data_IF_251263776867
#
_entry.id   IF_251263776867
#
_cell.length_a   1.000
_cell.length_b   1.000
_cell.length_c   1.000
_cell.angle_alpha   90.00
_cell.angle_beta   90.00
_cell.angle_gamma   90.00
#
_symmetry.space_group_name_H-M   'P 1'
#
loop_
_entity.id
_entity.type
_entity.pdbx_description
1 polymer ?
#
# COMPACT_ATOMS: atom_id res chain seq x y z
N UNK A 1 -40.24 7.28 3.85
CA UNK A 1 -39.27 6.33 3.52
C UNK A 1 -38.21 6.90 4.59
N UNK A 2 -37.64 5.88 5.59
CA UNK A 2 -36.14 6.09 6.47
C UNK A 2 -35.13 6.15 5.35
N UNK A 3 -34.05 6.27 6.26
CA UNK A 3 -32.82 6.33 5.69
C UNK A 3 -32.20 5.33 5.61
N UNK A 4 -31.33 5.34 4.46
CA UNK A 4 -30.99 3.71 4.24
C UNK A 4 -29.73 3.34 4.97
N UNK A 5 -29.56 2.48 6.38
CA UNK A 5 -28.86 2.14 7.28
C UNK A 5 -27.80 1.38 6.46
N UNK A 6 -26.77 1.78 6.78
CA UNK A 6 -25.27 1.24 5.83
C UNK A 6 -24.25 1.09 7.01
N UNK A 7 -23.53 -0.07 7.10
CA UNK A 7 -22.27 -0.43 7.62
C UNK A 7 -21.48 -0.29 6.24
N UNK A 8 -20.26 0.07 6.57
CA UNK A 8 -18.89 -0.06 5.32
C UNK A 8 -18.07 -1.43 6.26
N UNK A 9 -17.45 -2.18 5.53
CA UNK A 9 -16.60 -2.65 5.74
C UNK A 9 -15.28 -2.41 5.31
N UNK A 10 -14.14 -2.07 6.09
CA UNK A 10 -12.90 -1.64 5.29
C UNK A 10 -11.73 -1.79 6.36
N UNK A 11 -10.40 -1.01 6.08
CA UNK A 11 -9.14 -0.85 6.73
C UNK A 11 -8.75 0.05 7.20
N UNK A 12 -9.72 1.10 7.47
CA UNK A 12 -9.54 2.63 7.54
C UNK A 12 -8.38 3.20 6.50
N UNK A 13 -9.05 3.34 4.96
CA UNK A 13 -8.42 3.69 3.82
C UNK A 13 -9.64 4.23 3.38
N UNK A 14 -9.52 2.92 1.92
CA UNK A 14 -10.80 3.12 0.83
C UNK A 14 -12.80 3.43 1.89
N UNK A 15 -12.63 2.86 3.06
CA UNK A 15 -13.92 2.64 3.59
C UNK A 15 -14.21 4.19 4.33
N UNK A 16 -13.20 5.25 4.46
CA UNK A 16 -13.13 6.02 5.13
C UNK A 16 -13.30 7.25 3.74
N UNK A 17 -12.68 7.04 2.80
CA UNK A 17 -12.73 7.65 1.33
C UNK A 17 -14.24 7.69 0.58
N UNK A 18 -14.98 6.27 0.96
CA UNK A 18 -16.28 5.98 0.56
C UNK A 18 -16.94 6.83 1.10
N UNK A 19 -17.13 6.43 2.65
CA UNK A 19 -17.15 7.19 3.36
C UNK A 19 -17.59 8.58 2.98
N UNK A 20 -16.63 9.25 2.83
CA UNK A 20 -16.51 10.82 2.61
C UNK A 20 -17.20 11.20 1.30
N UNK A 21 -17.06 10.52 0.09
CA UNK A 21 -17.39 10.44 -0.83
C UNK A 21 -18.90 10.58 -0.96
N UNK A 22 -19.33 9.61 -0.79
CA UNK A 22 -20.76 9.21 -0.62
C UNK A 22 -21.85 9.06 0.25
N UNK A 23 -21.28 9.44 1.41
CA UNK A 23 -22.21 9.38 2.25
C UNK A 23 -22.32 10.24 3.09
N UNK A 24 -21.15 10.92 3.49
CA UNK A 24 -20.66 12.17 4.69
C UNK A 24 -21.90 13.03 4.65
N UNK A 25 -22.51 13.65 3.65
CA UNK A 25 -23.31 14.70 3.58
C UNK A 25 -23.99 14.52 2.66
N UNK A 26 -25.00 13.23 2.93
CA UNK A 26 -25.88 12.46 2.11
C UNK A 26 -26.89 12.05 2.81
N UNK A 27 -28.31 12.69 2.88
CA UNK A 27 -29.21 12.55 4.18
C UNK A 27 -30.02 11.70 3.69
N UNK A 28 -30.03 10.46 2.61
CA UNK A 28 -30.43 9.63 1.85
C UNK A 28 -29.77 8.08 3.52
N UNK A 29 -28.64 8.33 3.29
CA UNK A 29 -27.80 7.31 4.12
C UNK A 29 -27.73 7.67 5.49
N UNK A 30 -27.36 6.56 6.14
CA UNK A 30 -27.12 6.30 8.00
C UNK A 30 -25.86 5.18 7.66
N UNK A 31 -25.10 5.85 7.78
CA UNK A 31 -23.88 4.87 7.89
C UNK A 31 -23.57 4.12 9.91
N UNK A 32 -24.00 3.47 9.81
CA UNK A 32 -24.60 3.18 11.55
C UNK A 32 -23.06 2.64 12.35
N UNK A 33 -21.97 2.32 11.45
CA UNK A 33 -21.04 1.34 11.55
C UNK A 33 -19.93 1.56 10.57
N UNK A 34 -18.74 1.08 10.86
CA UNK A 34 -17.14 1.03 10.25
C UNK A 34 -17.18 -0.60 10.74
N UNK A 35 -16.48 -1.35 9.71
CA UNK A 35 -15.75 -2.25 10.59
C UNK A 35 -14.17 -2.62 10.53
N UNK A 36 -13.93 -2.64 11.47
CA UNK A 36 -11.80 -2.71 10.77
C UNK A 36 -12.13 -4.39 10.87
N UNK A 37 -10.66 -4.90 10.07
CA UNK A 37 -9.94 -6.27 10.42
C UNK A 37 -8.73 -5.51 10.73
N UNK A 38 -7.91 -6.93 11.22
CA UNK A 38 -5.97 -6.59 10.89
C UNK A 38 -5.22 -5.60 11.70
N UNK A 39 -5.64 -4.37 11.59
CA UNK A 39 -4.66 -3.59 12.07
C UNK A 39 -4.90 -3.54 13.58
N UNK A 40 -4.00 -3.62 14.15
CA UNK A 40 -3.60 -3.38 15.67
C UNK A 40 -4.14 -1.95 16.09
N UNK A 41 -5.36 -2.03 17.18
CA UNK A 41 -5.46 -0.43 17.90
C UNK A 41 -6.64 0.32 17.16
N UNK A 42 -6.95 -0.09 15.93
CA UNK A 42 -8.47 0.99 15.57
C UNK A 42 -9.45 0.04 15.39
N UNK A 43 -9.88 -1.18 15.76
CA UNK A 43 -11.44 -1.53 16.59
C UNK A 43 -11.39 -1.36 17.77
N UNK A 44 -12.72 -0.60 17.92
CA UNK A 44 -12.94 -0.15 19.50
C UNK A 44 -12.98 1.65 19.47
N UNK A 45 -12.16 2.43 17.97
CA UNK A 45 -12.12 3.82 18.03
C UNK A 45 -13.75 4.23 17.67
N UNK A 46 -13.92 5.39 17.48
CA UNK A 46 -14.44 6.47 16.58
C UNK A 46 -14.12 6.61 15.09
N UNK A 47 -14.65 6.58 14.23
CA UNK A 47 -14.05 7.97 13.13
C UNK A 47 -14.68 9.42 13.82
N UNK A 48 -13.79 10.10 13.68
CA UNK A 48 -14.24 11.06 15.05
C UNK A 48 -15.39 11.97 14.47
N UNK A 49 -16.24 12.71 15.26
CA UNK A 49 -17.21 14.10 14.95
C UNK A 49 -16.60 15.00 13.96
N UNK A 50 -15.70 14.99 14.05
CA UNK A 50 -14.92 16.64 13.64
C UNK A 50 -14.69 15.98 11.89
N UNK A 51 -14.65 15.00 11.64
CA UNK A 51 -14.29 14.52 10.31
C UNK A 51 -15.52 13.65 9.85
N UNK A 52 -16.66 13.64 10.54
CA UNK A 52 -18.09 12.90 10.44
C UNK A 52 -18.84 13.65 9.48
N UNK A 53 -19.41 15.46 9.57
CA UNK A 53 -19.48 15.89 9.20
C UNK A 53 -20.83 15.97 10.08
N UNK A 54 -21.81 17.26 9.29
CA UNK A 54 -23.42 17.63 10.27
C UNK A 54 -24.23 16.66 10.42
N UNK A 55 -24.41 15.19 10.09
CA UNK A 55 -25.35 14.09 9.84
C UNK A 55 -24.56 12.94 11.13
N UNK A 56 -23.39 13.40 11.24
CA UNK A 56 -23.16 12.61 12.55
C UNK A 56 -22.10 12.80 13.94
N UNK A 57 -22.72 13.85 14.40
CA UNK A 57 -22.35 14.53 15.73
C UNK A 57 -21.44 13.80 16.72
N UNK A 58 -21.51 12.66 16.55
CA UNK A 58 -21.23 11.85 18.03
C UNK A 58 -20.37 10.95 17.06
N UNK A 59 -19.92 11.00 15.47
CA UNK A 59 -18.76 10.42 15.05
C UNK A 59 -19.59 8.55 14.84
N UNK A 60 -19.08 8.03 14.42
CA UNK A 60 -19.38 6.50 13.98
C UNK A 60 -18.56 5.63 14.50
N UNK A 61 -18.77 4.61 15.17
CA UNK A 61 -18.64 3.19 15.81
C UNK A 61 -17.53 2.44 14.70
N UNK A 62 -16.53 1.94 15.41
CA UNK A 62 -15.52 0.97 14.77
C UNK A 62 -15.69 -0.12 15.45
N UNK A 63 -16.46 -1.22 14.81
CA UNK A 63 -16.16 -2.84 15.16
C UNK A 63 -15.49 -4.08 14.89
N UNK A 64 -14.96 -4.46 15.74
CA UNK A 64 -14.33 -5.58 14.79
C UNK A 64 -15.33 -6.54 14.01
N UNK A 65 -14.70 -6.63 12.67
CA UNK A 65 -15.28 -7.29 11.44
C UNK A 65 -16.20 -8.65 11.87
N UNK A 66 -15.61 -9.84 12.63
CA UNK A 66 -16.29 -10.69 13.40
C UNK A 66 -17.50 -10.46 13.32
N UNK A 67 -17.64 -9.04 13.94
CA UNK A 67 -19.34 -8.88 14.67
C UNK A 67 -20.37 -8.61 13.62
N UNK A 68 -19.54 -8.62 12.31
CA UNK A 68 -20.83 -8.08 10.90
C UNK A 68 -22.11 -8.70 11.08
N UNK A 69 -22.84 -9.87 11.43
CA UNK A 69 -23.69 -10.51 11.28
C UNK A 69 -24.59 -10.06 12.56
N UNK A 70 -23.83 -9.77 13.13
CA UNK A 70 -24.79 -9.93 14.72
C UNK A 70 -25.51 -7.95 14.42
N UNK A 71 -24.22 -7.17 14.51
CA UNK A 71 -24.33 -5.87 13.85
C UNK A 71 -25.50 -5.49 12.70
N UNK A 72 -25.66 -6.29 11.49
CA UNK A 72 -26.45 -6.25 10.89
C UNK A 72 -27.85 -6.46 11.06
N UNK A 73 -28.14 -7.13 11.90
CA UNK A 73 -29.56 -7.71 13.18
C UNK A 73 -29.95 -6.81 13.85
N UNK A 74 -28.79 -6.70 14.56
CA UNK A 74 -28.83 -5.33 15.64
C UNK A 74 -29.46 -3.64 15.23
N UNK A 75 -28.97 -3.61 14.11
CA UNK A 75 -29.09 -2.16 13.67
C UNK A 75 -30.02 -2.19 12.85
N UNK A 76 -30.53 -3.48 11.96
CA UNK A 76 -31.32 -3.46 11.51
C UNK A 76 -30.96 -2.64 9.68
N UNK A 77 -29.98 -3.32 9.23
CA UNK A 77 -29.04 -2.30 8.37
C UNK A 77 -29.60 -3.03 6.56
N UNK A 78 -29.47 -2.02 6.04
CA UNK A 78 -30.08 -2.27 4.64
C UNK A 78 -29.18 -2.76 3.77
N UNK A 79 -27.77 -2.12 3.58
CA UNK A 79 -26.92 -2.79 2.73
C UNK A 79 -25.49 -2.39 3.24
N UNK A 80 -24.56 -3.57 3.13
CA UNK A 80 -23.10 -3.44 3.57
C UNK A 80 -21.96 -2.95 2.22
N UNK A 81 -21.54 -2.15 2.11
CA UNK A 81 -20.77 -1.70 1.42
C UNK A 81 -19.32 -2.00 1.60
N UNK A 82 -18.78 -2.58 0.75
CA UNK A 82 -17.80 -3.28 0.89
C UNK A 82 -15.87 -2.84 0.58
N UNK A 83 -15.28 -2.27 1.08
CA UNK A 83 -14.23 -1.52 0.59
C UNK A 83 -12.78 -2.06 1.22
N UNK A 84 -12.62 -2.93 1.21
CA UNK A 84 -11.21 -3.71 1.38
C UNK A 84 -10.45 -4.04 0.00
N UNK A 85 -9.44 -3.95 -0.03
CA UNK A 85 -7.98 -4.31 -1.30
C UNK A 85 -7.56 -5.53 -0.64
N UNK A 86 -6.91 -5.99 -1.36
CA UNK A 86 -5.26 -7.24 -1.64
C UNK A 86 -6.37 -8.65 -1.11
N UNK A 87 -7.27 -8.61 -1.71
CA UNK A 87 -8.14 -10.00 -1.12
C UNK A 87 -8.85 -11.07 -2.22
N UNK A 88 -8.68 -11.63 -2.06
CA UNK A 88 -9.35 -12.85 -3.58
C UNK A 88 -10.76 -12.41 -3.98
N UNK A 89 -11.29 -12.74 -5.53
CA UNK A 89 -12.21 -12.91 -5.31
C UNK A 89 -13.36 -13.17 -4.86
N UNK A 90 -12.49 -14.60 -4.31
CA UNK A 90 -13.37 -15.85 -3.44
C UNK A 90 -13.55 -15.03 -2.12
N UNK A 91 -12.26 -13.72 -1.38
CA UNK A 91 -12.76 -13.76 -0.46
C UNK A 91 -13.93 -12.61 -0.39
N UNK A 92 -14.03 -12.06 -1.45
CA UNK A 92 -15.64 -10.82 -1.40
C UNK A 92 -16.26 -11.64 -1.43
N UNK A 93 -16.53 -12.78 -2.25
CA UNK A 93 -18.15 -13.57 -2.58
C UNK A 93 -18.45 -14.64 -0.88
N UNK A 94 -17.24 -14.45 -0.11
CA UNK A 94 -17.48 -15.17 0.88
C UNK A 94 -18.10 -14.29 1.44
N UNK A 95 -17.75 -12.98 1.61
CA UNK A 95 -18.20 -11.88 2.62
C UNK A 95 -19.85 -11.10 1.80
N UNK A 96 -19.54 -11.56 0.70
CA UNK A 96 -21.36 -10.94 0.23
C UNK A 96 -22.30 -12.43 0.45
N UNK A 97 -21.91 -13.66 0.91
CA UNK A 97 -22.63 -14.74 1.20
C UNK A 97 -23.06 -14.44 2.79
N UNK A 98 -22.27 -13.99 3.43
CA UNK A 98 -22.59 -13.71 5.03
C UNK A 98 -23.29 -12.87 5.12
N UNK A 99 -23.09 -11.08 4.53
CA UNK A 99 -24.20 -10.27 4.64
C UNK A 99 -25.37 -10.30 3.56
N UNK A 100 -25.28 -11.24 2.34
CA UNK A 100 -26.96 -11.76 1.86
C UNK A 100 -27.61 -12.80 2.95
N UNK A 101 -27.03 -13.65 3.82
CA UNK A 101 -27.52 -14.31 4.98
C UNK A 101 -28.05 -13.88 6.25
N UNK A 102 -27.39 -12.25 5.99
CA UNK A 102 -28.05 -11.56 7.25
C UNK A 102 -28.92 -10.72 7.34
N UNK A 103 -29.27 -11.01 5.88
CA UNK A 103 -30.72 -10.08 5.32
C UNK A 103 -30.36 -8.49 4.64
N UNK A 104 -29.28 -8.27 4.42
CA UNK A 104 -28.73 -6.91 3.53
C UNK A 104 -28.17 -7.11 2.41
N UNK A 105 -28.16 -6.35 1.94
CA UNK A 105 -27.38 -5.92 0.32
C UNK A 105 -26.23 -5.37 0.09
N UNK A 106 -25.01 -6.51 -0.70
CA UNK A 106 -24.04 -6.13 -0.64
C UNK A 106 -23.67 -5.39 -1.47
N UNK A 107 -22.78 -4.13 -1.26
CA UNK A 107 -22.06 -3.13 -2.74
C UNK A 107 -21.03 -3.03 -2.85
N UNK A 108 -20.19 -3.39 -3.85
CA UNK A 108 -19.23 -2.45 -4.46
C UNK A 108 -19.30 -1.19 -4.40
N UNK A 109 -18.72 0.46 -4.49
CA UNK A 109 -18.64 1.30 -4.70
C UNK A 109 -17.85 1.59 -6.11
N UNK A 110 -18.17 1.81 -7.46
CA UNK A 110 -17.66 1.93 -8.68
C UNK A 110 -16.79 3.60 -8.17
N UNK A 111 -15.77 3.08 -9.22
CA UNK A 111 -14.66 4.44 -9.62
C UNK A 111 -15.71 6.11 -9.85
N UNK A 112 -16.29 5.99 -10.54
CA UNK A 112 -17.35 7.36 -10.98
C UNK A 112 -18.34 8.01 -9.65
N UNK A 113 -18.22 6.91 -8.45
CA UNK A 113 -19.05 6.86 -7.33
C UNK A 113 -18.01 8.14 -6.38
N UNK A 114 -16.71 7.38 -6.49
CA UNK A 114 -15.11 7.28 -5.63
C UNK A 114 -14.49 8.53 -5.89
N UNK A 115 -14.36 9.04 -7.11
CA UNK A 115 -13.15 9.49 -7.45
C UNK A 115 -13.46 11.07 -7.68
N UNK A 116 -12.37 11.89 -7.04
CA UNK A 116 -12.13 12.93 -7.16
C UNK A 116 -12.12 13.31 -8.44
N UNK A 117 -11.89 14.75 -8.92
CA UNK A 117 -11.39 15.48 -9.91
C UNK A 117 -10.50 16.31 -9.61
N UNK A 118 -9.62 16.44 -10.50
CA UNK A 118 -8.18 17.41 -10.60
C UNK A 118 -8.22 18.49 -11.21
N UNK A 119 -8.13 19.40 -11.29
CA UNK A 119 -7.60 20.48 -12.23
C UNK A 119 -6.46 20.10 -12.74
N UNK A 120 -5.20 20.23 -12.07
CA UNK A 120 -4.03 19.54 -12.72
C UNK A 120 -3.96 17.96 -13.45
N UNK A 121 -3.14 17.66 -14.09
CA UNK A 121 -2.68 16.66 -15.16
C UNK A 121 -2.97 15.24 -13.92
N UNK A 122 -3.16 14.23 -14.02
CA UNK A 122 -3.00 13.19 -12.65
C UNK A 122 -2.51 11.49 -13.53
N UNK A 123 -1.05 11.60 -13.00
CA UNK A 123 -0.64 10.09 -13.32
C UNK A 123 -1.36 8.76 -12.21
N UNK A 124 -1.31 8.29 -12.17
CA UNK A 124 -2.06 6.91 -11.62
C UNK A 124 -1.38 5.86 -11.19
N UNK A 125 -0.38 5.37 -10.50
CA UNK A 125 0.14 3.94 -10.33
C UNK A 125 -0.70 3.29 -9.33
N UNK A 126 -0.56 2.20 -9.69
CA UNK A 126 -1.64 1.34 -8.99
C UNK A 126 -1.19 -0.34 -9.36
N UNK A 127 -1.57 -1.40 -8.57
CA UNK A 127 -1.38 -2.31 -9.52
C UNK A 127 -2.23 -3.75 -8.72
N UNK A 128 -2.30 -5.09 -9.90
CA UNK A 128 -2.84 -5.77 -9.30
C UNK A 128 -2.80 -6.42 -7.93
N UNK A 129 -1.65 -6.31 -7.39
CA UNK A 129 -1.25 -6.95 -6.13
C UNK A 129 -0.25 -6.16 -5.61
N UNK A 130 -0.23 -6.11 -3.98
CA UNK A 130 0.98 -5.67 -3.37
C UNK A 130 2.40 -6.73 -3.53
N UNK A 131 3.05 -5.50 -3.28
CA UNK A 131 4.44 -5.35 -3.32
C UNK A 131 5.15 -5.81 -5.26
N UNK A 132 4.20 -5.55 -5.69
CA UNK A 132 4.38 -5.79 -7.94
C UNK A 132 5.22 -4.51 -7.83
N UNK A 133 5.62 -3.55 -7.29
CA UNK A 133 7.15 -2.81 -7.72
C UNK A 133 5.81 -1.00 -8.14
N UNK A 134 5.19 -0.75 -7.18
CA UNK A 134 4.54 0.55 -7.55
C UNK A 134 5.49 1.72 -6.69
N UNK A 135 5.96 1.47 -6.13
CA UNK A 135 6.68 2.74 -5.59
C UNK A 135 8.43 3.02 -6.09
N UNK A 136 8.87 2.17 -7.08
CA UNK A 136 10.09 2.13 -8.19
C UNK A 136 9.31 2.37 -9.01
N UNK A 137 8.36 2.84 -9.54
CA UNK A 137 7.28 2.98 -10.83
C UNK A 137 7.03 4.33 -10.37
N UNK A 138 6.48 4.99 -8.97
CA UNK A 138 6.03 6.11 -9.37
C UNK A 138 7.27 6.78 -8.85
N UNK A 139 8.62 6.71 -8.27
CA UNK A 139 9.76 7.13 -8.67
C UNK A 139 10.74 7.62 -9.89
N UNK A 140 10.28 6.75 -11.10
CA UNK A 140 11.21 6.77 -11.71
C UNK A 140 9.75 7.84 -12.86
N UNK A 141 8.48 7.69 -12.94
CA UNK A 141 7.38 8.75 -13.60
C UNK A 141 8.38 10.01 -12.76
N UNK A 142 8.12 10.62 -11.43
CA UNK A 142 8.47 11.31 -10.76
C UNK A 142 9.84 12.05 -11.21
N UNK A 143 10.95 11.33 -11.37
CA UNK A 143 12.19 11.59 -12.10
C UNK A 143 12.06 11.79 -13.39
N UNK A 144 11.43 11.39 -14.18
CA UNK A 144 11.04 11.28 -16.02
C UNK A 144 10.57 13.14 -15.93
N UNK A 145 9.25 13.76 -15.15
CA UNK A 145 8.45 14.73 -15.09
C UNK A 145 9.71 15.97 -14.69
N UNK A 146 10.71 15.39 -13.51
CA UNK A 146 11.52 16.65 -13.05
C UNK A 146 12.19 16.60 -13.69
N UNK A 147 12.98 16.05 -14.60
CA UNK A 147 13.78 15.77 -16.13
C UNK A 147 13.38 16.91 -17.06
N UNK A 148 12.07 16.71 -16.80
CA UNK A 148 11.15 17.99 -17.63
C UNK A 148 10.34 19.13 -17.39
N UNK A 149 11.15 19.18 -16.47
CA UNK A 149 11.07 20.94 -15.62
C UNK A 149 9.22 20.97 -15.30
N UNK A 150 8.87 19.75 -14.72
CA UNK A 150 7.54 19.90 -13.65
C UNK A 150 7.55 19.80 -12.89
N UNK A 151 6.84 20.54 -11.67
CA UNK A 151 6.75 20.67 -10.65
C UNK A 151 5.57 18.93 -10.41
N UNK A 152 6.15 18.17 -10.04
CA UNK A 152 5.32 17.21 -9.26
C UNK A 152 5.49 16.75 -7.92
N UNK A 153 4.13 16.48 -7.37
CA UNK A 153 3.26 16.44 -5.99
C UNK A 153 2.97 14.67 -5.96
N UNK A 154 3.66 13.89 -5.15
CA UNK A 154 2.75 12.88 -4.88
C UNK A 154 1.54 12.93 -3.69
N UNK A 155 0.79 12.17 -3.79
CA UNK A 155 -0.70 11.87 -3.29
C UNK A 155 -0.27 10.57 -2.90
N UNK A 156 -0.08 9.92 -1.33
CA UNK A 156 0.03 8.80 -1.09
C UNK A 156 -1.66 8.12 -0.92
N UNK A 157 -2.38 7.02 -1.00
CA UNK A 157 -2.99 6.48 -0.73
C UNK A 157 -2.87 6.39 1.58
N UNK A 158 -4.15 5.92 1.95
CA UNK A 158 -4.11 6.59 3.46
C UNK A 158 -3.45 5.18 3.94
N UNK A 159 -3.04 5.38 5.35
CA UNK A 159 -2.12 4.97 6.18
C UNK A 159 -2.55 5.08 7.46
N UNK A 160 -3.90 5.10 8.31
CA UNK A 160 -3.97 6.42 8.92
C UNK A 160 -4.03 5.77 10.71
N UNK A 161 -2.86 4.92 10.86
CA UNK A 161 -2.20 4.78 12.17
C UNK A 161 -2.27 5.32 13.62
N UNK A 162 -2.51 6.43 12.94
CA UNK A 162 -2.35 7.82 14.25
C UNK A 162 -3.65 8.08 14.67
N UNK A 163 -3.57 9.50 15.18
CA UNK A 163 -4.65 10.37 15.29
C UNK A 163 -5.24 10.73 14.12
N UNK A 164 -6.46 10.49 13.84
CA UNK A 164 -7.30 10.84 12.35
C UNK A 164 -7.68 12.60 12.73
N UNK A 165 -7.66 12.70 13.75
CA UNK A 165 -7.78 14.23 13.82
C UNK A 165 -6.87 15.28 13.48
N UNK A 166 -5.78 14.86 13.52
CA UNK A 166 -4.44 15.36 13.01
C UNK A 166 -3.43 14.83 11.75
N UNK A 167 -4.55 13.91 11.44
CA UNK A 167 -4.28 13.41 9.91
C UNK A 167 -4.97 13.63 8.55
N UNK A 168 -5.41 14.89 8.66
CA UNK A 168 -6.93 15.51 8.21
C UNK A 168 -6.15 15.71 6.39
N UNK A 169 -4.63 16.37 6.73
CA UNK A 169 -4.37 16.49 5.29
C UNK A 169 -2.82 17.15 6.25
N UNK A 170 -1.85 16.12 5.43
CA UNK A 170 -0.92 16.29 5.90
C UNK A 170 0.35 16.20 4.66
N UNK A 171 1.48 17.20 4.79
CA UNK A 171 2.42 17.40 3.65
C UNK A 171 3.76 17.32 4.29
N UNK A 172 4.77 16.78 3.79
CA UNK A 172 5.61 16.26 3.89
C UNK A 172 6.98 16.64 2.75
N UNK A 173 7.82 17.36 3.01
CA UNK A 173 8.87 17.53 1.92
C UNK A 173 10.18 17.38 3.01
N UNK A 174 9.94 17.04 3.80
CA UNK A 174 11.41 16.56 4.77
C UNK A 174 12.02 16.17 5.64
N UNK A 175 12.44 15.13 6.13
CA UNK A 175 12.38 13.99 7.40
C UNK A 175 11.73 14.62 8.87
N UNK A 176 12.04 16.21 8.92
CA UNK A 176 11.94 16.89 10.13
C UNK A 176 10.05 16.85 9.81
N UNK A 177 9.25 17.11 8.95
CA UNK A 177 8.14 16.53 8.88
C UNK A 177 7.79 15.92 9.15
N UNK A 178 8.15 14.25 8.76
CA UNK A 178 8.02 13.08 9.18
C UNK A 178 7.89 12.63 11.02
N UNK A 179 9.22 13.27 11.37
CA UNK A 179 9.37 13.32 12.47
C UNK A 179 8.02 14.09 13.45
N UNK A 180 7.83 15.70 13.09
CA UNK A 180 6.96 16.27 13.74
C UNK A 180 5.36 15.48 13.32
N UNK A 181 5.50 14.62 12.83
CA UNK A 181 3.68 13.96 12.51
C UNK A 181 3.98 12.62 12.91
N UNK A 182 4.98 11.96 13.70
CA UNK A 182 5.08 11.17 13.95
C UNK A 182 4.63 9.84 13.66
N UNK A 183 5.44 9.79 12.19
CA UNK A 183 5.15 9.05 11.23
C UNK A 183 6.10 7.49 11.55
N UNK A 184 5.31 6.18 11.15
CA UNK A 184 5.46 4.87 11.56
C UNK A 184 6.20 4.92 10.32
N UNK A 185 7.85 3.87 10.95
CA UNK A 185 8.42 2.51 10.09
C UNK A 185 7.51 2.07 8.89
N UNK A 186 6.42 1.90 8.21
CA UNK A 186 5.81 1.82 7.26
C UNK A 186 5.07 2.61 6.10
N UNK A 187 4.86 4.14 7.13
CA UNK A 187 4.46 4.98 6.16
C UNK A 187 5.69 6.04 5.62
N UNK A 188 7.24 5.60 6.43
CA UNK A 188 8.03 6.00 5.96
C UNK A 188 8.76 5.58 4.81
N UNK A 189 8.69 3.84 4.67
CA UNK A 189 8.82 3.36 3.45
C UNK A 189 8.29 3.72 2.45
N UNK A 190 6.98 4.49 2.42
CA UNK A 190 5.97 4.90 1.43
C UNK A 190 6.42 6.22 1.09
N UNK A 191 6.77 7.29 2.57
CA UNK A 191 7.29 8.74 2.36
C UNK A 191 8.87 8.99 1.75
N UNK A 192 9.56 8.24 2.35
CA UNK A 192 11.05 8.66 2.30
C UNK A 192 11.62 8.97 1.10
N UNK A 193 11.63 7.49 0.57
CA UNK A 193 12.17 7.62 -0.92
C UNK A 193 11.68 9.16 -1.72
N UNK A 194 10.96 9.55 -1.73
CA UNK A 194 10.43 10.61 -2.82
C UNK A 194 10.82 11.73 -1.78
N UNK A 195 10.91 11.91 -0.41
CA UNK A 195 11.51 12.89 -0.28
C UNK A 195 13.43 12.99 -0.40
N UNK A 196 13.55 12.07 -0.36
CA UNK A 196 15.43 11.62 -0.84
C UNK A 196 15.12 12.29 -2.26
N UNK A 197 14.36 12.35 -3.38
CA UNK A 197 14.26 12.88 -4.33
C UNK A 197 13.91 14.27 -4.68
N UNK A 198 13.65 14.81 -3.37
CA UNK A 198 12.99 16.07 -3.75
C UNK A 198 11.62 16.15 -3.87
N UNK A 199 10.87 15.29 -3.69
CA UNK A 199 9.42 15.22 -3.80
C UNK A 199 8.13 15.11 -2.86
N UNK A 200 7.67 16.43 -2.99
CA UNK A 200 6.85 16.61 -1.74
C UNK A 200 5.81 15.30 -1.90
N UNK A 201 5.27 15.17 -0.59
CA UNK A 201 4.12 13.69 -0.65
C UNK A 201 3.08 14.40 0.14
N UNK A 202 1.96 14.27 -0.18
CA UNK A 202 0.51 14.44 0.89
C UNK A 202 0.22 13.40 0.82
N UNK A 203 -0.39 13.56 2.28
CA UNK A 203 -1.54 12.04 2.63
C UNK A 203 -2.44 12.46 3.91
N UNK A 204 -3.25 11.41 4.42
CA UNK A 204 -4.26 11.91 4.93
C UNK A 204 -5.26 11.12 4.99
N UNK A 205 -6.61 11.64 5.36
CA UNK A 205 -7.91 10.86 5.36
C UNK A 205 -9.31 11.76 4.73
N UNK A 206 -8.60 12.92 4.40
CA UNK A 206 -9.97 14.12 3.90
C UNK A 206 -8.77 14.29 2.58
N UNK A 207 -9.56 13.22 1.47
CA UNK A 207 -8.66 13.79 0.04
C UNK A 207 -9.09 14.60 -0.85
N UNK A 208 -10.38 15.10 -0.70
CA UNK A 208 -10.92 16.50 -0.77
C UNK A 208 -10.34 17.51 -0.43
N UNK A 209 -9.47 17.59 0.69
CA UNK A 209 -8.84 18.30 1.02
C UNK A 209 -7.10 18.67 0.18
N UNK A 210 -6.89 17.35 0.69
CA UNK A 210 -5.07 16.63 0.17
C UNK A 210 -5.53 17.24 -1.39
N UNK A 211 -5.84 16.76 -1.95
CA UNK A 211 -6.10 17.16 -3.29
C UNK A 211 -5.98 18.77 -3.72
N UNK A 212 -6.93 19.25 -3.00
CA UNK A 212 -6.83 21.13 -3.41
C UNK A 212 -5.68 21.69 -2.56
N UNK A 213 -4.74 20.71 -1.74
CA UNK A 213 -3.77 21.48 -1.32
C UNK A 213 -2.58 21.40 -2.68
N UNK A 214 -2.15 20.10 -2.95
CA UNK A 214 -1.54 19.30 -4.02
C UNK A 214 -1.36 20.17 -5.46
N UNK A 215 -3.02 20.75 -5.19
CA UNK A 215 -3.34 21.08 -6.48
C UNK A 215 -2.42 22.59 -6.97
N UNK A 216 -2.34 23.12 -5.55
CA UNK A 216 -1.92 24.94 -5.40
C UNK A 216 -0.18 25.06 -5.98
N UNK A 217 0.33 23.39 -5.47
CA UNK A 217 2.24 23.36 -5.73
C UNK A 217 2.73 22.80 -7.18
N UNK A 218 1.66 21.78 -7.07
CA UNK A 218 1.69 20.66 -8.37
C UNK A 218 1.12 21.09 -10.21
N UNK A 219 2.15 20.73 -11.09
CA UNK A 219 2.01 21.10 -12.23
C UNK A 219 1.25 19.50 -12.81
N UNK A 220 1.71 18.42 -11.91
CA UNK A 220 1.44 17.01 -12.25
C UNK A 220 1.13 16.40 -10.85
N UNK A 221 0.37 15.90 -10.43
CA UNK A 221 -0.02 15.00 -9.52
C UNK A 221 0.27 13.53 -9.66
N UNK A 222 0.78 12.88 -9.11
CA UNK A 222 0.97 11.46 -9.00
C UNK A 222 0.69 10.60 -7.84
N UNK A 223 -0.67 10.14 -8.19
CA UNK A 223 -1.42 9.12 -7.37
C UNK A 223 -0.54 7.65 -6.92
N UNK A 224 0.04 7.52 -5.79
CA UNK A 224 1.26 6.47 -5.54
C UNK A 224 -0.10 5.68 -4.82
N UNK A 225 -0.93 4.93 -5.19
CA UNK A 225 -1.68 3.80 -4.84
C UNK A 225 -1.45 2.97 -3.82
N UNK A 226 -2.00 2.34 -2.76
CA UNK A 226 -2.11 1.59 -1.58
C UNK A 226 -2.45 0.22 -2.07
N UNK A 227 -1.76 -0.60 -1.32
CA UNK A 227 -1.50 -2.31 -1.90
C UNK A 227 -2.42 -2.21 -3.44
N UNK A 228 -3.47 -3.12 -3.56
CA UNK A 228 -3.39 -3.15 -5.07
C UNK A 228 -5.15 -2.53 -5.20
N UNK A 229 -5.41 -1.23 -4.46
CA UNK A 229 -6.66 -0.56 -4.47
C UNK A 229 -6.38 0.30 -5.89
N UNK A 230 -7.43 1.10 -6.34
CA UNK A 230 -7.54 1.59 -7.48
C UNK A 230 -7.74 3.28 -7.36
N UNK A 231 -7.48 4.17 -7.79
CA UNK A 231 -7.41 5.44 -7.53
C UNK A 231 -8.40 6.24 -7.10
N UNK A 232 -8.05 7.16 -5.76
CA UNK A 232 -9.18 7.90 -5.42
C UNK A 232 -9.22 9.06 -6.19
N UNK A 233 -8.25 9.38 -7.15
CA UNK A 233 -8.19 10.53 -8.12
C UNK A 233 -8.70 10.13 -9.62
N UNK A 234 -9.20 10.68 -10.06
CA UNK A 234 -9.47 10.82 -11.81
C UNK A 234 -8.37 10.76 -12.36
N UNK A 235 -7.71 10.18 -12.91
CA UNK A 235 -6.10 9.90 -13.81
C UNK A 235 -6.83 10.05 -15.33
N UNK A 236 -5.58 11.41 -15.79
CA UNK A 236 -5.26 11.44 -17.07
C UNK A 236 -4.34 10.23 -17.96
N UNK A 237 -3.53 9.70 -16.72
CA UNK A 237 -3.19 7.89 -17.60
C UNK A 237 -2.79 7.30 -16.35
N UNK A 238 -3.03 6.08 -16.54
CA UNK A 238 -3.84 5.10 -15.01
C UNK A 238 -2.65 4.08 -15.32
N UNK A 239 -1.47 4.07 -15.12
CA UNK A 239 -0.49 3.23 -14.50
C UNK A 239 -0.79 1.78 -13.49
N UNK A 240 -0.62 0.72 -14.33
CA UNK A 240 -0.95 -0.59 -13.45
C UNK A 240 0.39 -1.21 -13.48
N UNK A 241 0.94 -1.61 -12.25
CA UNK A 241 1.94 -2.79 -12.21
C UNK A 241 1.45 -4.14 -11.56
N UNK A 242 1.86 -4.93 -12.53
CA UNK A 242 1.76 -6.61 -12.66
C UNK A 242 2.84 -7.20 -12.19
N UNK A 243 2.51 -8.68 -11.74
CA UNK A 243 3.82 -9.10 -11.24
C UNK A 243 3.83 -10.74 -11.46
N UNK A 244 5.15 -11.24 -12.68
CA UNK A 244 5.18 -12.54 -12.87
C UNK A 244 5.37 -13.77 -11.70
N UNK A 245 4.99 -13.58 -10.37
CA UNK A 245 6.37 -14.24 -9.48
C UNK A 245 4.78 -14.89 -9.17
N UNK A 246 3.55 -14.18 -9.04
CA UNK A 246 1.90 -14.77 -8.59
C UNK A 246 0.97 -14.98 -10.06
N UNK A 247 1.67 -15.13 -11.38
CA UNK A 247 0.71 -15.26 -12.47
C UNK A 247 -0.12 -15.65 -12.27
N UNK A 248 -1.72 -15.03 -12.95
CA UNK A 248 -2.58 -15.40 -12.61
C UNK A 248 -3.65 -14.40 -11.31
N UNK A 249 -3.04 -13.56 -10.53
CA UNK A 249 -3.23 -12.90 -9.78
C UNK A 249 -4.12 -11.93 -10.22
N UNK A 250 -3.44 -11.42 -11.49
CA UNK A 250 -4.10 -10.14 -12.16
C UNK A 250 -5.70 -10.46 -12.34
N UNK A 251 -6.23 -11.63 -12.93
CA UNK A 251 -7.30 -11.92 -12.37
C UNK A 251 -8.29 -12.51 -11.59
N UNK A 252 -7.65 -12.99 -10.48
CA UNK A 252 -8.32 -13.43 -9.33
C UNK A 252 -8.24 -12.27 -8.03
N UNK A 253 -7.47 -11.12 -8.01
CA UNK A 253 -7.54 -10.64 -6.88
C UNK A 253 -8.33 -9.03 -7.12
N UNK A 254 -9.35 -8.61 -5.42
CA UNK A 254 -9.97 -7.39 -5.76
C UNK A 254 -9.21 -6.35 -5.02
N UNK A 255 -9.56 -4.85 -5.54
CA UNK A 255 -9.36 -4.41 -6.91
C UNK A 255 -8.27 -4.28 -7.70
N UNK A 256 -7.40 -5.66 -7.97
CA UNK A 256 -6.60 -5.77 -9.00
C UNK A 256 -6.95 -5.96 -10.24
N UNK A 257 -7.48 -6.95 -10.17
CA UNK A 257 -8.45 -7.09 -11.85
C UNK A 257 -8.85 -5.50 -12.27
N UNK A 258 -9.77 -5.05 -11.43
CA UNK A 258 -10.52 -3.34 -11.94
C UNK A 258 -9.16 -2.60 -12.45
N UNK A 259 -8.04 -2.51 -11.64
CA UNK A 259 -7.29 -1.73 -11.69
C UNK A 259 -6.78 -2.01 -13.29
N UNK A 260 -6.78 -3.85 -13.35
CA UNK A 260 -5.94 -4.00 -14.86
C UNK A 260 -6.82 -4.16 -16.03
N UNK A 261 -7.90 -3.77 -15.52
CA UNK A 261 -8.97 -3.32 -17.26
C UNK A 261 -9.32 -1.88 -16.88
N UNK A 262 -8.73 -1.36 -16.22
CA UNK A 262 -8.91 0.42 -16.79
C UNK A 262 -7.40 0.64 -17.11
N UNK A 263 -6.55 0.26 -17.16
CA UNK A 263 -4.85 0.37 -17.17
C UNK A 263 -4.74 0.93 -18.62
N UNK A 264 -4.05 2.02 -18.79
CA UNK A 264 -3.74 2.29 -20.21
C UNK A 264 -2.52 1.59 -20.20
N UNK A 265 -1.50 1.51 -19.55
CA UNK A 265 -0.35 1.06 -19.23
C UNK A 265 -0.20 -0.01 -18.22
N UNK A 266 0.07 -1.51 -18.67
CA UNK A 266 0.72 -2.50 -17.63
C UNK A 266 2.48 -2.29 -17.66
N UNK A 267 2.56 -2.37 -16.54
CA UNK A 267 4.10 -2.68 -16.44
C UNK A 267 4.58 -4.06 -15.75
N UNK A 268 4.40 -4.93 -16.77
CA UNK A 268 5.02 -6.38 -16.02
C UNK A 268 6.55 -6.45 -15.93
N UNK A 269 6.91 -6.35 -14.34
CA UNK A 269 7.78 -6.25 -13.65
C UNK A 269 8.57 -7.66 -13.14
N UNK A 270 9.82 -7.28 -12.38
CA UNK A 270 10.62 -8.38 -12.01
C UNK A 270 11.11 -9.57 -12.85
N UNK A 271 11.06 -9.24 -14.62
CA UNK A 271 11.38 -10.44 -15.34
C UNK A 271 12.09 -10.78 -15.80
N UNK A 272 13.44 -10.09 -14.62
CA UNK A 272 14.95 -10.98 -14.59
C UNK A 272 15.00 -11.59 -13.49
N UNK A 273 13.89 -12.72 -12.56
CA UNK A 273 13.74 -13.12 -11.67
C UNK A 273 12.77 -14.01 -11.80
N UNK A 274 11.72 -13.57 -12.88
CA UNK A 274 10.98 -14.71 -12.86
C UNK A 274 11.06 -15.63 -14.09
N UNK A 275 9.76 -16.58 -14.25
CA UNK A 275 9.80 -17.43 -15.06
C UNK A 275 9.53 -17.46 -16.40
N UNK A 276 10.05 -17.43 -17.79
CA UNK A 276 9.30 -17.14 -18.80
C UNK A 276 8.09 -17.09 -19.21
N UNK A 277 7.74 -18.72 -18.40
CA UNK A 277 6.18 -19.43 -18.63
C UNK A 277 5.11 -18.06 -18.08
N UNK A 278 5.24 -17.43 -16.90
CA UNK A 278 4.42 -16.96 -16.13
C UNK A 278 4.44 -15.36 -16.95
N UNK A 279 5.68 -15.22 -17.14
CA UNK A 279 5.47 -13.86 -17.86
C UNK A 279 4.71 -13.96 -18.85
N UNK A 280 4.89 -14.39 -19.68
CA UNK A 280 3.78 -14.99 -20.88
C UNK A 280 2.29 -14.75 -20.47
N UNK A 281 1.95 -15.83 -19.53
CA UNK A 281 0.98 -15.75 -18.62
C UNK A 281 0.48 -14.41 -18.48
N UNK A 282 1.03 -13.33 -17.70
CA UNK A 282 0.47 -12.11 -17.23
C UNK A 282 0.29 -11.31 -19.03
N UNK A 283 0.84 -11.80 -19.65
CA UNK A 283 0.89 -10.85 -20.87
C UNK A 283 -0.47 -11.47 -21.36
N UNK A 284 -0.41 -12.32 -21.65
CA UNK A 284 -1.44 -13.26 -22.51
C UNK A 284 -3.09 -12.86 -21.86
N UNK A 285 -2.92 -13.02 -20.43
CA UNK A 285 -4.18 -12.09 -19.42
C UNK A 285 -4.59 -11.08 -19.11
N UNK A 286 -3.32 -10.07 -19.56
CA UNK A 286 -3.56 -8.57 -19.96
C UNK A 286 -4.31 -8.34 -21.14
N UNK A 287 -3.39 -9.10 -22.00
CA UNK A 287 -4.62 -8.71 -23.35
C UNK A 287 -5.98 -9.26 -23.66
N UNK A 288 -6.36 -10.48 -23.12
CA UNK A 288 -7.35 -11.04 -22.61
C UNK A 288 -8.86 -9.87 -22.24
N UNK A 289 -8.42 -9.18 -21.04
CA UNK A 289 -9.21 -8.49 -20.59
C UNK A 289 -9.37 -6.86 -20.86
N UNK A 290 -7.96 -6.43 -21.48
CA UNK A 290 -7.16 -5.29 -21.72
C UNK A 290 -6.72 -5.29 -22.76
N UNK A 291 -7.28 -5.65 -24.04
CA UNK A 291 -6.56 -5.67 -25.48
C UNK A 291 -5.72 -4.02 -25.94
N UNK A 292 -6.33 -3.21 -25.21
CA UNK A 292 -5.86 -1.64 -25.75
C UNK A 292 -4.61 -1.19 -24.66
N UNK A 293 -4.65 -1.79 -23.39
CA UNK A 293 -3.52 -1.39 -22.98
C UNK A 293 -2.31 -1.08 -23.21
N UNK A 294 -1.43 -0.65 -22.99
CA UNK A 294 0.37 -0.93 -23.82
C UNK A 294 0.87 -1.61 -22.87
N UNK A 295 2.13 -2.41 -22.98
CA UNK A 295 2.64 -3.49 -22.36
C UNK A 295 3.99 -3.09 -22.41
N UNK A 296 4.67 -2.87 -21.26
CA UNK A 296 5.63 -2.80 -20.95
C UNK A 296 6.78 -3.59 -20.20
N UNK A 297 7.71 -4.65 -20.37
CA UNK A 297 8.46 -5.11 -19.47
C UNK A 297 9.18 -4.42 -18.99
N UNK A 298 9.24 -4.80 -17.38
CA UNK A 298 10.91 -4.55 -16.77
C UNK A 298 11.44 -5.03 -15.89
N UNK A 299 12.28 -4.79 -15.34
CA UNK A 299 13.42 -5.28 -14.44
C UNK A 299 13.46 -4.78 -12.99
N UNK A 300 13.61 -5.66 -11.93
CA UNK A 300 14.04 -4.93 -10.29
C UNK A 300 15.00 -4.98 -10.17
N UNK A 301 15.18 -4.41 -10.41
CA UNK A 301 17.45 -4.22 -10.43
C UNK A 301 17.65 -4.10 -9.03
N UNK A 302 18.28 -5.09 -8.16
CA UNK A 302 18.29 -5.00 -6.77
C UNK A 302 20.28 -4.38 -7.16
N UNK A 303 20.33 -3.43 -5.78
CA UNK A 303 21.43 -2.71 -5.60
C UNK A 303 22.10 -3.26 -4.30
N UNK A 304 23.21 -2.61 -3.69
CA UNK A 304 23.68 -2.85 -2.64
C UNK A 304 24.86 -1.50 -2.16
N UNK A 305 24.61 -0.60 -1.17
CA UNK A 305 25.24 0.23 -0.93
C UNK A 305 27.02 -0.23 -0.62
N UNK A 306 26.99 -0.89 0.17
CA UNK A 306 28.14 -1.63 0.80
C UNK A 306 28.32 -3.01 0.58
N UNK A 307 28.85 -3.53 -0.92
CA UNK A 307 29.08 -5.11 -0.50
C UNK A 307 29.92 -5.98 0.03
N UNK A 308 31.07 -5.36 -0.01
CA UNK A 308 32.26 -5.61 1.18
C UNK A 308 31.57 -5.93 2.94
N UNK A 309 30.66 -5.66 3.15
CA UNK A 309 30.09 -5.55 4.39
C UNK A 309 29.70 -6.83 4.50
N UNK A 310 28.89 -7.70 3.61
CA UNK A 310 28.15 -9.18 3.46
C UNK A 310 28.62 -10.23 2.60
N UNK A 311 29.73 -9.86 1.73
CA UNK A 311 30.23 -10.82 1.08
C UNK A 311 30.56 -12.03 1.75
N UNK A 312 29.96 -13.13 1.21
CA UNK A 312 30.66 -14.61 1.84
C UNK A 312 29.80 -14.34 3.22
N UNK A 313 29.37 -13.73 4.24
CA UNK A 313 28.81 -13.90 5.47
C UNK A 313 27.69 -14.28 5.94
N UNK A 314 27.39 -14.82 7.56
CA UNK A 314 25.98 -14.69 7.46
C UNK A 314 25.34 -13.59 7.84
N UNK A 315 24.47 -13.28 7.64
CA UNK A 315 23.54 -12.07 7.67
C UNK A 315 21.96 -12.28 8.46
N UNK A 316 21.39 -11.69 8.71
CA UNK A 316 20.34 -11.19 9.09
C UNK A 316 19.37 -10.22 7.92
N UNK A 317 18.45 -11.14 7.19
CA UNK A 317 17.57 -9.98 6.34
C UNK A 317 16.38 -9.57 7.26
N UNK A 318 15.75 -7.70 6.77
CA UNK A 318 15.41 -6.89 7.32
C UNK A 318 14.85 -6.67 6.38
N UNK A 319 13.47 -7.28 6.04
CA UNK A 319 13.01 -6.95 4.73
C UNK A 319 11.42 -5.66 4.96
N UNK A 320 10.48 -5.40 4.03
CA UNK A 320 9.67 -4.80 3.65
C UNK A 320 8.28 -5.45 4.30
N UNK A 321 7.80 -5.26 5.62
CA UNK A 321 6.56 -5.58 5.89
C UNK A 321 5.59 -5.91 5.17
N UNK A 322 4.82 -4.73 4.60
CA UNK A 322 3.83 -5.14 3.96
C UNK A 322 4.06 -6.28 2.58
N UNK A 323 5.28 -6.21 1.74
CA UNK A 323 5.55 -7.42 0.60
C UNK A 323 5.64 -8.98 1.34
N UNK A 324 6.23 -8.78 2.29
CA UNK A 324 6.52 -10.22 3.12
C UNK A 324 5.25 -10.80 3.92
N UNK A 325 4.20 -9.75 4.17
CA UNK A 325 2.85 -10.43 5.24
C UNK A 325 1.79 -10.15 4.36
N UNK A 326 0.99 -9.33 3.80
CA UNK A 326 0.16 -9.43 3.64
C UNK A 326 0.02 -9.62 1.75
N UNK A 327 1.26 -8.76 1.35
CA UNK A 327 1.24 -9.33 -0.19
C UNK A 327 1.56 -10.26 -0.05
N UNK A 328 1.85 -11.21 0.59
CA UNK A 328 2.27 -13.08 0.88
C UNK A 328 3.63 -13.55 0.28
N UNK A 329 4.52 -12.74 -0.06
CA UNK A 329 5.91 -13.10 -0.57
C UNK A 329 6.22 -13.85 -0.36
N UNK A 330 7.06 -14.96 -0.32
CA UNK A 330 8.06 -15.19 0.29
C UNK A 330 9.80 -15.11 0.63
N UNK A 331 9.88 -14.35 -0.44
CA UNK A 331 11.56 -13.03 -0.41
C UNK A 331 11.10 -12.50 -0.94
N UNK A 332 12.11 -11.49 -0.43
CA UNK A 332 12.23 -9.63 -1.18
C UNK A 332 13.15 -9.48 -1.59
N UNK A 333 13.75 -8.19 -1.44
CA UNK A 333 15.03 -7.98 -2.06
C UNK A 333 16.03 -8.35 -1.36
N UNK A 334 15.56 -8.37 -0.01
CA UNK A 334 17.09 -8.73 0.88
C UNK A 334 17.31 -10.54 0.47
N UNK A 335 16.72 -11.13 0.32
CA UNK A 335 16.76 -12.35 -0.34
C UNK A 335 17.73 -12.65 -1.21
N UNK A 336 17.39 -11.70 -2.55
CA UNK A 336 17.84 -11.54 -3.86
C UNK A 336 19.27 -10.75 -3.93
N UNK A 337 19.05 -10.08 -2.64
CA UNK A 337 20.59 -9.45 -2.59
C UNK A 337 21.72 -10.68 -1.37
N UNK A 338 21.28 -11.11 -0.70
CA UNK A 338 22.41 -11.83 0.04
C UNK A 338 22.63 -13.63 -0.90
N UNK A 339 21.99 -13.65 -2.07
CA UNK A 339 22.20 -14.86 -2.72
C UNK A 339 23.23 -13.91 -3.71
N UNK A 340 22.96 -13.21 -4.40
CA UNK A 340 24.05 -12.34 -5.11
C UNK A 340 25.64 -12.15 -4.86
N UNK A 341 25.07 -12.09 -3.33
CA UNK A 341 26.96 -11.64 -2.61
C UNK A 341 26.99 -13.03 -1.59
N UNK A 342 26.43 -14.10 -2.05
CA UNK A 342 26.84 -15.25 -1.68
C UNK A 342 26.60 -15.44 0.20
N UNK A 343 25.84 -14.74 0.89
CA UNK A 343 25.19 -14.65 1.76
C UNK A 343 24.94 -15.89 2.15
N UNK A 344 24.99 -16.33 3.56
CA UNK A 344 24.31 -17.94 4.48
C UNK A 344 23.36 -16.51 5.46
N UNK A 345 22.06 -17.32 5.25
CA UNK A 345 20.76 -16.08 6.17
C UNK A 345 20.39 -17.27 7.21
N UNK A 346 20.77 -15.87 8.51
CA UNK A 346 20.26 -16.37 9.52
C UNK A 346 18.92 -15.97 9.85
N UNK A 347 18.31 -16.88 10.65
CA UNK A 347 16.90 -16.85 11.04
C UNK A 347 16.63 -16.30 11.99
N UNK A 348 16.10 -14.96 11.74
CA UNK A 348 15.49 -14.11 12.84
C UNK A 348 14.66 -14.60 13.71
N UNK A 349 13.54 -15.85 13.63
CA UNK A 349 12.71 -16.40 14.72
C UNK A 349 12.96 -16.65 16.03
N UNK A 350 14.57 -16.95 15.99
CA UNK A 350 15.27 -17.49 16.87
C UNK A 350 15.21 -16.25 18.23
N UNK A 351 15.44 -15.37 17.71
CA UNK A 351 15.72 -13.77 18.29
C UNK A 351 14.41 -12.97 18.76
N UNK A 352 13.28 -13.19 17.80
CA UNK A 352 12.15 -12.62 17.84
C UNK A 352 11.54 -12.44 19.20
N UNK A 353 11.17 -11.25 19.72
CA UNK A 353 10.72 -11.02 20.79
C UNK A 353 9.40 -10.06 20.82
N UNK A 354 8.52 -10.35 21.96
CA UNK A 354 7.13 -9.57 21.74
C UNK A 354 6.52 -9.68 20.22
N UNK A 355 5.69 -8.67 19.83
CA UNK A 355 4.89 -8.67 18.73
C UNK A 355 5.51 -9.10 17.45
N UNK A 356 7.26 -9.55 17.35
CA UNK A 356 7.94 -9.36 16.45
C UNK A 356 7.35 -11.59 16.68
N UNK A 357 7.65 -11.91 17.68
CA UNK A 357 7.27 -13.36 17.47
C UNK A 357 6.35 -13.81 17.31
N UNK A 358 4.75 -12.84 17.41
CA UNK A 358 3.48 -12.77 17.14
C UNK A 358 3.58 -12.90 15.39
N UNK A 359 4.11 -11.92 14.85
CA UNK A 359 4.20 -12.08 13.69
C UNK A 359 4.66 -13.54 12.82
N UNK A 360 5.70 -13.88 13.37
CA UNK A 360 6.31 -15.12 12.74
C UNK A 360 5.64 -16.15 12.90
N UNK A 361 4.67 -16.21 14.00
CA UNK A 361 3.46 -17.12 14.33
C UNK A 361 2.39 -16.89 13.23
N UNK A 362 1.86 -15.81 12.93
CA UNK A 362 0.81 -15.78 12.05
C UNK A 362 1.40 -15.86 10.61
N UNK A 363 2.69 -15.40 10.55
CA UNK A 363 3.00 -15.99 9.03
C UNK A 363 4.21 -17.09 9.05
N UNK A 364 3.92 -18.45 8.92
CA UNK A 364 4.80 -19.10 9.26
C UNK A 364 5.84 -19.32 8.32
N UNK A 365 5.75 -18.21 7.10
CA UNK A 365 6.48 -18.42 5.67
C UNK A 365 7.60 -17.51 5.69
N UNK A 366 7.71 -16.83 6.54
CA UNK A 366 8.47 -15.63 6.79
C UNK A 366 10.06 -16.32 7.02
N UNK A 367 11.02 -16.32 6.17
CA UNK A 367 12.68 -16.35 6.85
C UNK A 367 13.20 -14.79 6.89
N UNK A 368 12.69 -14.08 6.56
CA UNK A 368 13.38 -12.36 6.71
C UNK A 368 12.82 -12.05 8.05
N UNK A 369 13.18 -11.32 8.63
CA UNK A 369 12.47 -10.06 9.28
C UNK A 369 11.84 -9.28 9.18
N UNK A 370 10.29 -8.87 9.55
CA UNK A 370 9.80 -7.94 8.98
C UNK A 370 9.34 -6.81 9.78
N UNK A 371 10.22 -5.81 9.00
CA UNK A 371 10.25 -4.67 9.56
C UNK A 371 9.05 -3.70 9.96
N UNK A 372 8.35 -4.58 11.59
CA UNK A 372 7.24 -3.77 12.39
C UNK A 372 7.87 -2.87 12.99
N UNK A 373 6.72 -2.04 12.92
CA UNK A 373 7.00 -0.25 13.40
C UNK A 373 5.68 0.44 13.98
N UNK A 374 5.00 0.08 13.74
CA UNK A 374 3.44 0.74 14.25
C UNK A 374 3.58 1.50 15.57
N UNK A 375 4.54 1.11 16.58
CA UNK A 375 4.12 1.94 17.85
C UNK A 375 5.80 1.81 18.47
N UNK A 376 6.28 2.67 19.07
CA UNK A 376 7.73 2.88 19.83
C UNK A 376 8.25 1.32 20.60
N UNK A 377 7.25 0.65 21.22
CA UNK A 377 7.10 -0.55 21.45
C UNK A 377 7.68 -1.56 20.77
N UNK A 378 7.12 -1.64 19.35
CA UNK A 378 7.43 -2.36 17.81
C UNK A 378 8.76 -2.13 17.57
N UNK A 379 8.73 -0.54 17.49
CA UNK A 379 10.57 -0.43 17.00
C UNK A 379 11.36 -0.23 18.35
N UNK A 380 11.30 -0.88 19.47
CA UNK A 380 12.35 -1.27 20.25
C UNK A 380 12.61 -2.63 20.16
N UNK A 381 11.13 -3.27 19.81
CA UNK A 381 11.16 -5.35 19.91
C UNK A 381 11.98 -5.14 18.69
N UNK A 382 12.07 -4.49 17.63
CA UNK A 382 12.65 -4.50 16.26
C UNK A 382 14.24 -4.32 16.55
N UNK A 383 14.56 -3.46 17.09
CA UNK A 383 15.99 -3.16 17.50
C UNK A 383 16.37 -4.01 18.49
N UNK A 384 16.06 -4.71 19.34
CA UNK A 384 16.79 -5.49 20.27
C UNK A 384 16.79 -6.97 19.43
N UNK A 385 15.46 -7.38 18.53
CA UNK A 385 15.53 -8.52 17.54
C UNK A 385 16.85 -8.67 16.83
N UNK A 386 17.01 -7.33 16.41
CA UNK A 386 18.26 -7.54 15.22
C UNK A 386 19.39 -7.37 16.09
N UNK A 387 19.63 -6.63 17.29
CA UNK A 387 20.93 -6.84 18.20
C UNK A 387 21.13 -7.99 18.78
N UNK A 388 20.08 -8.69 18.90
CA UNK A 388 20.31 -10.20 19.75
C UNK A 388 20.58 -11.50 18.62
N UNK A 389 20.36 -11.07 17.26
CA UNK A 389 20.54 -11.85 16.20
C UNK A 389 22.11 -12.44 16.28
N UNK A 390 22.51 -13.55 16.50
CA UNK A 390 24.11 -14.05 16.05
C UNK A 390 24.57 -14.02 14.29
N UNK A 391 24.87 -12.85 13.69
CA UNK A 391 25.06 -12.62 11.99
C UNK A 391 26.20 -11.63 12.15
N UNK A 392 27.00 -11.75 11.16
CA UNK A 392 27.97 -10.64 11.04
C UNK A 392 27.44 -9.81 10.37
N UNK A 393 26.64 -9.59 10.12
CA UNK A 393 26.10 -7.97 9.46
C UNK A 393 24.64 -8.46 9.28
N UNK A 394 24.02 -6.91 9.32
CA UNK A 394 22.37 -7.11 8.23
C UNK A 394 22.34 -6.10 6.89
N UNK A 395 21.68 -6.81 6.59
CA UNK A 395 21.14 -6.51 4.92
C UNK A 395 19.68 -5.89 5.62
N UNK A 396 19.77 -4.70 5.67
CA UNK A 396 18.42 -3.41 5.42
C UNK A 396 18.23 -3.45 3.81
N UNK A 397 16.56 -4.18 4.18
CA UNK A 397 15.51 -3.98 2.96
C UNK A 397 14.82 -3.58 3.08
N UNK A 398 14.55 -2.42 3.81
CA UNK A 398 13.77 -2.04 3.65
C UNK A 398 13.34 -0.80 2.79
N UNK A 399 12.60 -0.15 2.11
CA UNK A 399 12.73 1.12 2.02
C UNK A 399 13.04 2.49 2.62
N UNK A 400 13.36 2.18 3.76
CA UNK A 400 13.49 3.18 4.97
C UNK A 400 14.98 2.95 5.44
N UNK A 401 15.66 3.82 5.65
CA UNK A 401 16.84 3.65 6.54
C UNK A 401 17.00 3.30 7.65
N UNK A 402 16.80 2.25 8.17
CA UNK A 402 16.66 1.51 9.66
C UNK A 402 17.73 2.51 10.65
N UNK A 403 19.02 2.93 9.87
CA UNK A 403 19.41 3.65 10.92
C UNK A 403 19.41 5.08 11.20
N UNK A 404 18.40 5.63 11.18
CA UNK A 404 18.11 7.08 11.47
C UNK A 404 17.06 6.31 12.69
N UNK A 405 16.70 5.23 12.99
CA UNK A 405 15.14 4.99 13.62
C UNK A 405 15.64 3.92 14.77
N UNK A 406 16.72 3.51 14.42
CA UNK A 406 16.91 1.99 15.63
C UNK A 406 18.70 2.52 16.26
N UNK A 407 19.35 1.76 17.11
CA UNK A 407 20.91 1.85 16.96
C UNK A 407 20.96 0.04 16.53
N UNK A 408 21.90 -0.03 15.72
CA UNK A 408 22.00 -1.42 15.07
C UNK A 408 23.36 -1.78 15.50
N UNK A 409 23.75 -2.76 15.97
CA UNK A 409 25.04 -2.52 16.66
C UNK A 409 26.00 -3.57 15.97
N UNK A 410 25.80 -3.90 14.27
CA UNK A 410 25.73 -4.95 13.35
C UNK A 410 26.45 -3.96 12.68
N UNK A 411 27.71 -4.23 11.59
CA UNK A 411 27.55 -3.86 10.00
C UNK A 411 26.50 -3.69 9.64
N UNK A 412 25.93 -2.84 8.56
CA UNK A 412 24.53 -2.55 7.70
C UNK A 412 24.75 -2.71 6.24
N UNK A 413 24.46 -3.34 5.54
CA UNK A 413 24.26 -3.26 3.97
C UNK A 413 22.87 -2.61 3.78
N UNK A 414 22.76 -1.55 3.17
CA UNK A 414 21.74 -1.36 2.88
C UNK A 414 21.13 -1.83 1.10
N UNK A 415 20.02 -2.07 1.41
CA UNK A 415 19.45 -2.57 -0.76
C UNK A 415 18.67 -1.88 -0.98
N UNK A 416 18.60 -1.25 -2.25
CA UNK A 416 17.72 -0.74 -3.23
C UNK A 416 17.54 -1.47 -4.45
N UNK A 417 16.32 -0.70 -4.80
CA UNK A 417 15.93 -1.47 -5.99
C UNK A 417 15.10 -0.11 -7.06
N UNK A 418 15.69 -0.51 -8.11
CA UNK A 418 15.04 0.91 -9.19
C UNK A 418 14.86 -0.50 -10.69
N UNK A 419 13.43 0.41 -11.37
CA UNK A 419 12.69 -0.14 -12.06
C UNK A 419 13.76 0.26 -13.60
N UNK A 420 14.51 -0.83 -14.26
CA UNK A 420 14.92 -0.85 -15.75
C UNK A 420 13.77 -1.31 -16.42
N UNK A 421 12.96 -0.20 -17.44
CA UNK A 421 12.50 -0.82 -18.49
C UNK A 421 13.07 -1.22 -19.68
N UNK A 422 12.81 -2.39 -20.42
CA UNK A 422 13.07 -3.35 -20.98
C UNK A 422 12.48 -3.55 -22.24
N UNK A 423 13.05 -3.11 -23.45
CA UNK A 423 12.24 -3.01 -25.04
C UNK A 423 11.96 -1.50 -25.57
N UNK A 424 11.57 -1.34 -26.51
CA UNK A 424 11.20 -0.25 -27.55
C UNK A 424 10.41 0.52 -26.67
N UNK A 425 9.49 0.35 -26.37
CA UNK A 425 8.33 1.41 -25.21
C UNK A 425 8.64 1.67 -23.96
N UNK A 426 8.46 2.77 -23.51
CA UNK A 426 8.91 2.95 -22.11
C UNK A 426 7.82 4.25 -21.65
N UNK A 427 7.84 4.60 -20.22
CA UNK A 427 7.39 5.69 -19.55
C UNK A 427 7.62 7.11 -20.69
N UNK A 428 9.05 6.99 -20.80
CA UNK A 428 9.10 8.29 -21.23
C UNK A 428 8.65 8.94 -22.80
N UNK A 429 8.29 7.46 -23.54
CA UNK A 429 7.41 7.92 -24.48
C UNK A 429 5.89 7.89 -24.36
N UNK A 430 5.36 7.12 -23.55
CA UNK A 430 3.71 7.14 -22.87
C UNK A 430 3.75 8.54 -22.28
N UNK A 431 4.35 9.10 -21.43
CA UNK A 431 4.26 10.40 -20.81
C UNK A 431 4.57 11.33 -22.01
N UNK A 432 3.29 11.96 -21.88
CA UNK A 432 3.27 13.15 -23.07
C UNK A 432 3.67 14.35 -22.62
N UNK A 433 3.49 14.57 -21.10
CA UNK A 433 3.51 15.83 -20.88
C UNK A 433 5.16 16.48 -20.44
#
# INVERSE_FOLDING_TARGET
>A
MGRIKTIILGAAGRDYHNFNMVFRDNPRYEVVAFTATQIPGISGRKYPKELAGKLYPHGIPIHPEKNLPQLIKKFKVDQVVFAYSDVSHEYVMHKASVVLSSGADFVLLGPESTMLKSSKTVISVTAVRTGSGKSQTTRKIAKILIGRNKKVVVIRHPMPYGDLKKQVCQRFASYDDLDKNDVTIEEREEYEPHIENGIVVYAGVDYGKILKEAEKEADVIIWDGGNNDFSFIKSDLYVVVADPHRAGHELAYHPGETNLRMADVVIVNKIDSAKKSDIQKVIKNTKSVNPKAKIILAKSVVTVDKPSLIKNKEVLIVGDGPTLTHGGMTYGAGTIAAKKYNCKIVDGRKHAIGSIRDVYKRYPHLVELPAMGYSKKQIKELEKTINSAKCDAVIDATPVNLLRLIKINKPVAQVDYELEEVGKLNLKKVIKL
#
